data_IF_836615939226
#
_entry.id   IF_836615939226
#
_cell.length_a   1.000
_cell.length_b   1.000
_cell.length_c   1.000
_cell.angle_alpha   90.00
_cell.angle_beta   90.00
_cell.angle_gamma   90.00
#
_symmetry.space_group_name_H-M   'P 1'
#
loop_
_entity.id
_entity.type
_entity.pdbx_description
1 polymer ?
#
# COMPACT_ATOMS: atom_id res chain seq x y z
N UNK A 1 -9.08 7.52 -1.58
CA UNK A 1 -9.35 6.64 -1.67
C UNK A 1 -9.70 5.49 -0.86
N UNK A 2 -9.49 5.10 -0.01
CA UNK A 2 -8.79 4.43 1.73
C UNK A 2 -10.67 4.35 2.19
N UNK A 3 -10.96 2.99 2.03
CA UNK A 3 -12.01 2.61 3.09
C UNK A 3 -11.66 2.28 4.54
N UNK A 4 -10.57 1.19 4.73
CA UNK A 4 -9.97 0.69 5.90
C UNK A 4 -8.70 0.55 5.71
N UNK A 5 -7.75 0.90 6.88
CA UNK A 5 -6.35 -0.11 6.93
C UNK A 5 -6.41 -0.39 8.28
N UNK A 6 -5.94 -1.70 7.88
CA UNK A 6 -5.79 -2.67 9.07
C UNK A 6 -4.67 -3.44 9.19
N UNK A 7 -3.83 -4.53 9.90
CA UNK A 7 -2.75 -4.76 10.02
C UNK A 7 -2.46 -5.30 11.97
N UNK A 8 -1.08 -5.73 11.81
CA UNK A 8 -0.15 -5.75 12.79
C UNK A 8 1.06 -6.11 12.53
N UNK A 9 2.02 -5.28 13.62
CA UNK A 9 3.14 -4.74 12.82
C UNK A 9 3.73 -4.58 11.55
N UNK A 10 4.26 -4.82 10.61
CA UNK A 10 4.75 -4.78 9.67
C UNK A 10 4.01 -5.77 8.25
N UNK A 11 2.91 -6.31 9.00
CA UNK A 11 1.36 -6.72 7.93
C UNK A 11 0.57 -5.95 7.78
N UNK A 12 0.16 -5.05 6.76
CA UNK A 12 -0.46 -3.89 6.54
C UNK A 12 -1.51 -4.27 5.24
N UNK A 13 -2.61 -4.41 5.45
CA UNK A 13 -3.51 -4.21 4.71
C UNK A 13 -4.62 -2.91 4.03
N UNK A 14 -4.52 -2.06 3.20
CA UNK A 14 -5.10 -1.12 2.68
C UNK A 14 -6.35 -1.37 2.53
N UNK A 15 -7.67 -1.19 2.44
CA UNK A 15 -8.93 -1.64 1.66
C UNK A 15 -9.32 -0.71 0.76
N UNK A 16 -9.42 -0.67 -0.36
CA UNK A 16 -10.17 0.46 -1.49
C UNK A 16 -11.94 0.21 -1.25
N UNK A 17 -12.52 1.37 -1.68
CA UNK A 17 -13.93 1.92 -1.91
C UNK A 17 -13.96 0.92 -3.22
N UNK A 18 -15.36 0.23 -3.55
CA UNK A 18 -15.15 -0.46 -4.41
C UNK A 18 -15.52 0.18 -5.64
N UNK A 19 -16.13 1.69 -5.51
CA UNK A 19 -15.74 2.95 -6.55
C UNK A 19 -14.35 2.80 -6.83
N UNK A 20 -13.59 2.69 -5.89
CA UNK A 20 -11.97 3.00 -6.67
C UNK A 20 -11.80 2.10 -7.98
N UNK A 21 -12.19 1.02 -7.87
CA UNK A 21 -12.05 0.43 -9.28
C UNK A 21 -11.30 -0.59 -9.60
N UNK A 22 -10.77 -1.00 -8.47
CA UNK A 22 -9.80 -2.30 -7.80
C UNK A 22 -8.32 -1.25 -7.58
N UNK A 23 -7.93 -2.70 -6.58
CA UNK A 23 -6.36 -2.31 -6.19
C UNK A 23 -5.35 -2.52 -7.22
N UNK A 24 -5.15 -3.02 -8.36
CA UNK A 24 -4.33 -3.36 -8.94
C UNK A 24 -3.63 -2.36 -9.95
N UNK A 25 -4.54 -0.99 -10.20
CA UNK A 25 -3.77 0.15 -10.11
C UNK A 25 -3.19 0.80 -9.71
N UNK A 26 -3.20 1.11 -8.00
CA UNK A 26 -2.54 1.61 -7.56
C UNK A 26 -1.33 0.81 -7.27
N UNK A 27 -0.93 -0.59 -6.86
CA UNK A 27 -0.14 -1.47 -7.22
C UNK A 27 0.68 -0.89 -8.00
N UNK A 28 0.29 -0.54 -9.43
CA UNK A 28 1.04 -0.51 -10.85
C UNK A 28 1.62 1.23 -10.35
N UNK A 29 0.82 1.76 -10.09
CA UNK A 29 1.08 3.41 -9.56
C UNK A 29 2.46 3.53 -8.47
N UNK A 30 2.48 2.99 -7.13
CA UNK A 30 3.26 2.44 -6.71
C UNK A 30 4.92 1.78 -7.03
N UNK A 31 4.74 0.85 -7.85
CA UNK A 31 5.57 0.40 -8.77
C UNK A 31 6.61 1.52 -9.19
N UNK A 32 5.78 1.91 -9.95
CA UNK A 32 6.47 3.44 -10.91
C UNK A 32 6.96 4.44 -10.13
N UNK A 33 6.67 4.28 -8.61
CA UNK A 33 7.48 5.13 -7.50
C UNK A 33 8.70 4.44 -6.62
N UNK A 34 8.24 2.93 -7.08
CA UNK A 34 9.78 2.26 -6.27
C UNK A 34 9.23 1.14 -5.36
N UNK A 35 7.62 1.18 -5.35
CA UNK A 35 6.93 0.73 -4.34
C UNK A 35 6.31 -0.67 -4.83
N UNK A 36 7.03 -2.23 -4.20
CA UNK A 36 5.55 -3.18 -4.79
C UNK A 36 5.14 -3.51 -3.50
N UNK A 37 3.95 -3.84 -4.24
CA UNK A 37 3.22 -4.35 -3.06
C UNK A 37 2.05 -5.13 -4.10
N UNK A 38 1.32 -5.91 -3.58
CA UNK A 38 0.17 -7.13 -4.18
C UNK A 38 -0.95 -6.46 -3.90
N UNK A 39 -2.08 -6.68 -4.73
CA UNK A 39 -3.54 -6.56 -4.40
C UNK A 39 -4.36 -7.95 -4.47
N UNK A 40 -4.94 -7.82 -3.41
CA UNK A 40 -5.65 -9.45 -2.80
C UNK A 40 -7.02 -9.21 -2.71
N UNK A 41 -7.85 -10.02 -3.02
CA UNK A 41 -9.41 -9.65 -3.55
C UNK A 41 -9.97 -8.76 -3.89
N UNK A 42 -9.41 -8.21 -5.11
CA UNK A 42 -9.27 -7.05 -5.84
C UNK A 42 -9.21 -5.92 -5.41
N UNK A 43 -9.13 -5.57 -4.15
CA UNK A 43 -9.68 -4.10 -3.32
C UNK A 43 -8.96 -3.94 -2.20
N UNK A 44 -7.82 -5.15 -1.66
CA UNK A 44 -6.78 -4.94 -0.36
C UNK A 44 -5.88 -4.39 -1.61
N UNK A 45 -4.44 -3.65 -0.90
CA UNK A 45 -3.35 -3.89 -1.38
C UNK A 45 -2.91 -4.14 0.63
N UNK A 46 -1.66 -4.95 -0.37
CA UNK A 46 -1.00 -5.58 0.82
C UNK A 46 0.70 -4.85 1.00
N UNK A 47 0.89 -4.48 2.03
CA UNK A 47 2.20 -4.11 2.56
C UNK A 47 2.92 -5.30 3.32
N UNK A 48 4.02 -5.84 3.23
CA UNK A 48 4.98 -6.44 3.88
C UNK A 48 6.32 -6.52 3.89
N UNK A 49 7.03 -5.10 4.43
CA UNK A 49 8.01 -5.28 3.95
C UNK A 49 9.09 -5.98 4.78
N UNK A 50 9.95 -5.94 5.06
CA UNK A 50 10.94 -6.90 5.88
C UNK A 50 11.32 -6.12 7.43
N UNK A 51 11.26 -7.03 8.24
CA UNK A 51 11.62 -6.81 9.54
C UNK A 51 12.77 -5.95 10.15
N UNK A 52 13.72 -5.74 9.24
CA UNK A 52 15.04 -5.15 8.86
C UNK A 52 15.08 -3.78 8.69
N UNK A 53 13.72 -3.40 8.02
CA UNK A 53 13.33 -2.26 7.50
C UNK A 53 13.67 -1.19 8.56
N UNK A 54 14.66 -0.07 7.99
CA UNK A 54 14.69 1.27 8.79
C UNK A 54 13.40 2.28 9.29
N UNK A 55 13.24 2.94 10.05
CA UNK A 55 12.29 4.31 9.67
C UNK A 55 12.85 5.19 8.84
N UNK A 56 13.59 5.31 8.14
CA UNK A 56 13.73 6.25 7.15
C UNK A 56 13.66 5.50 6.00
N UNK A 57 13.52 4.42 5.75
CA UNK A 57 13.25 3.88 4.60
C UNK A 57 11.81 3.54 4.61
N UNK A 58 10.87 3.70 6.10
CA UNK A 58 9.52 3.65 6.34
C UNK A 58 9.01 4.69 5.84
N UNK A 59 9.48 6.34 6.59
CA UNK A 59 9.22 7.40 6.44
C UNK A 59 9.40 7.58 5.10
N UNK A 60 10.32 7.58 4.08
CA UNK A 60 10.37 7.24 2.38
C UNK A 60 9.55 6.50 1.47
N UNK A 61 8.74 5.67 2.01
CA UNK A 61 7.93 4.89 1.68
C UNK A 61 6.51 5.15 1.96
N UNK A 62 6.16 5.59 2.82
CA UNK A 62 5.06 6.59 3.29
C UNK A 62 4.67 7.62 2.36
N UNK A 63 5.58 8.59 2.36
CA UNK A 63 5.69 9.72 1.82
C UNK A 63 4.67 9.30 -0.39
N UNK A 64 5.66 8.17 -0.39
CA UNK A 64 5.20 7.46 -1.81
C UNK A 64 3.74 6.93 -1.57
N UNK A 65 3.48 6.23 -0.82
CA UNK A 65 2.40 6.01 -0.88
C UNK A 65 1.30 7.05 -0.46
N UNK A 66 1.10 7.62 -0.13
CA UNK A 66 0.08 8.85 0.29
C UNK A 66 -0.11 9.28 -0.76
N UNK A 67 0.97 9.75 -1.63
CA UNK A 67 1.13 10.25 -3.13
C UNK A 67 -0.02 9.69 -3.87
N UNK A 68 0.01 8.20 -3.74
CA UNK A 68 -1.05 7.53 -4.48
C UNK A 68 -2.14 6.88 -4.07
N UNK A 69 -2.64 7.07 -2.48
CA UNK A 69 -3.52 6.65 -1.73
C UNK A 69 -4.42 7.91 -1.80
N UNK A 70 -4.02 8.90 -1.02
CA UNK A 70 -4.93 10.22 -1.02
C UNK A 70 -6.08 10.23 -1.82
#
# INVERSE_FOLDING_TARGET
YVKEVRGMGLLIGVELKKSAGGARKFCEALMGKGILCKETHKHVIRFAPPLTITKEELDWALERIESVLH
#
